data_IF_625931436305
#
_entry.id   IF_625931436305
#
_cell.length_a   1.000
_cell.length_b   1.000
_cell.length_c   1.000
_cell.angle_alpha   90.00
_cell.angle_beta   90.00
_cell.angle_gamma   90.00
#
_symmetry.space_group_name_H-M   'P 1'
#
loop_
_entity.id
_entity.type
_entity.pdbx_description
1 polymer ?
#
# COMPACT_ATOMS: atom_id res chain seq x y z
N UNK A 1 -5.35 1.75 -13.14
CA UNK A 1 -3.95 1.60 -14.14
C UNK A 1 -3.39 2.83 -14.83
N UNK A 2 -4.16 3.82 -15.10
CA UNK A 2 -3.48 5.02 -15.74
C UNK A 2 -2.74 5.76 -15.11
N UNK A 3 -2.27 5.91 -13.98
CA UNK A 3 -1.55 6.44 -13.40
C UNK A 3 -0.41 6.39 -13.18
N UNK A 4 -0.29 4.75 -13.15
CA UNK A 4 1.11 3.70 -12.60
C UNK A 4 1.63 3.84 -14.57
N UNK A 5 0.79 3.34 -15.65
CA UNK A 5 0.85 3.75 -16.49
C UNK A 5 1.55 5.18 -17.18
N UNK A 6 1.53 6.16 -16.87
CA UNK A 6 2.18 7.39 -17.18
C UNK A 6 2.92 7.85 -16.53
N UNK A 7 2.79 7.33 -14.81
CA UNK A 7 4.23 7.36 -14.28
C UNK A 7 5.52 6.35 -15.15
N UNK A 8 5.54 5.35 -15.29
CA UNK A 8 5.90 4.83 -16.06
C UNK A 8 6.77 5.21 -17.47
N UNK A 9 5.43 5.45 -18.18
CA UNK A 9 6.05 5.52 -19.48
C UNK A 9 6.16 7.30 -19.53
N UNK A 10 5.77 8.28 -19.09
CA UNK A 10 5.84 9.81 -19.56
C UNK A 10 6.53 10.36 -18.69
N UNK A 11 6.85 9.45 -17.09
CA UNK A 11 7.67 10.79 -16.55
C UNK A 11 8.82 9.57 -15.95
N UNK A 12 9.10 8.50 -16.74
CA UNK A 12 9.74 7.47 -16.49
C UNK A 12 10.25 7.36 -15.13
N UNK A 13 9.46 7.08 -14.12
CA UNK A 13 9.14 6.98 -12.61
C UNK A 13 8.72 5.11 -12.05
N UNK A 14 9.23 4.69 -11.60
CA UNK A 14 8.93 3.50 -11.07
C UNK A 14 7.77 3.33 -9.76
N UNK A 15 6.67 2.66 -10.07
CA UNK A 15 5.78 3.09 -8.49
C UNK A 15 6.14 1.86 -7.88
N UNK A 16 5.84 2.33 -6.84
CA UNK A 16 5.53 1.20 -5.19
C UNK A 16 4.07 1.54 -5.14
N UNK A 17 3.59 -0.09 -5.12
CA UNK A 17 2.16 -0.34 -4.87
C UNK A 17 2.06 -1.35 -3.49
N UNK A 18 1.53 -0.36 -2.45
CA UNK A 18 1.03 -1.28 -0.92
C UNK A 18 -0.20 -1.50 -0.68
N UNK A 19 -0.87 -2.39 -0.59
CA UNK A 19 -2.36 -2.82 -0.33
C UNK A 19 -2.52 -3.72 0.95
N UNK A 20 -3.62 -2.81 2.05
CA UNK A 20 -3.58 -3.71 2.80
C UNK A 20 -4.66 -4.57 2.80
N UNK A 21 -3.82 -5.67 3.69
CA UNK A 21 -4.64 -7.26 3.51
C UNK A 21 -6.03 -6.91 3.64
N UNK A 22 -6.53 -6.15 4.57
CA UNK A 22 -8.04 -6.14 4.92
C UNK A 22 -8.50 -5.29 3.58
N UNK A 23 -7.80 -4.98 2.24
CA UNK A 23 -8.52 -4.36 0.92
C UNK A 23 -9.01 -5.34 0.47
N UNK A 24 -8.54 -6.61 0.60
CA UNK A 24 -8.67 -7.85 -0.24
C UNK A 24 -9.44 -9.22 0.73
N UNK A 25 -9.97 -9.18 1.78
CA UNK A 25 -10.58 -9.87 2.68
C UNK A 25 -11.82 -9.51 2.54
N UNK A 26 -12.49 -10.12 2.08
CA UNK A 26 -14.52 -10.00 2.10
C UNK A 26 -14.82 -10.84 3.39
N UNK A 27 -13.88 -11.21 4.06
CA UNK A 27 -14.25 -12.50 5.80
C UNK A 27 -13.98 -11.39 6.44
N UNK A 28 -13.85 -10.34 6.53
CA UNK A 28 -13.83 -9.47 7.61
C UNK A 28 -14.79 -9.50 8.94
N UNK A 29 -13.97 -9.16 9.67
CA UNK A 29 -15.40 -9.73 11.33
C UNK A 29 -15.89 -8.45 11.31
N UNK A 30 -17.76 -8.42 11.11
CA UNK A 30 -18.37 -7.51 11.12
C UNK A 30 -18.35 -6.54 12.42
N UNK A 31 -17.45 -5.64 12.80
CA UNK A 31 -17.54 -4.95 13.74
C UNK A 31 -19.09 -4.56 14.48
N UNK A 32 -20.23 -4.25 15.49
CA UNK A 32 -21.30 -4.16 14.88
C UNK A 32 -21.46 -2.28 15.65
N UNK A 33 -21.14 -1.67 14.31
CA UNK A 33 -21.25 -0.07 13.85
C UNK A 33 -22.81 -0.14 13.18
N UNK A 34 -22.74 1.33 13.20
CA UNK A 34 -24.02 2.03 12.19
C UNK A 34 -23.81 1.58 10.86
N UNK A 35 -24.92 1.46 10.02
CA UNK A 35 -24.81 0.83 8.68
C UNK A 35 -24.01 1.45 8.19
N UNK A 36 -24.03 2.95 8.00
CA UNK A 36 -22.98 3.73 7.00
C UNK A 36 -21.58 3.30 7.24
N UNK A 37 -21.37 3.02 8.40
CA UNK A 37 -19.84 2.79 9.24
C UNK A 37 -19.66 1.16 8.21
N UNK A 38 -20.27 0.75 8.41
CA UNK A 38 -20.45 -1.04 7.95
C UNK A 38 -20.44 -1.25 6.42
N UNK A 39 -20.95 -0.32 5.86
CA UNK A 39 -20.88 -0.09 4.61
C UNK A 39 -19.56 0.38 4.18
N UNK A 40 -18.63 1.19 4.54
CA UNK A 40 -17.81 1.94 4.10
C UNK A 40 -17.13 1.55 4.36
N UNK A 41 -16.58 0.40 4.87
CA UNK A 41 -15.61 -0.97 5.39
C UNK A 41 -15.78 -2.07 4.26
N UNK A 42 -16.85 -1.95 3.72
CA UNK A 42 -17.32 -3.39 2.96
C UNK A 42 -17.42 -3.02 1.48
N UNK A 43 -17.60 -1.70 1.18
CA UNK A 43 -17.88 -1.66 -0.38
C UNK A 43 -16.84 -1.74 -0.97
N UNK A 44 -16.97 -2.29 -2.33
CA UNK A 44 -15.14 -2.19 -3.33
C UNK A 44 -14.41 -3.47 -3.01
N UNK A 45 -14.73 -3.71 -2.07
CA UNK A 45 -13.68 -5.30 -1.65
C UNK A 45 -13.01 -5.84 -3.03
N UNK A 46 -14.64 -6.64 -3.91
CA UNK A 46 -14.84 -7.35 -4.81
C UNK A 46 -14.19 -6.38 -6.55
N UNK A 47 -13.93 -5.08 -6.06
CA UNK A 47 -13.07 -4.51 -6.85
C UNK A 47 -11.75 -4.26 -7.21
N UNK A 48 -11.32 -4.15 -5.54
CA UNK A 48 -9.96 -3.99 -5.57
C UNK A 48 -9.26 -5.23 -5.82
N UNK A 49 -9.68 -6.54 -5.72
CA UNK A 49 -9.10 -7.98 -5.64
C UNK A 49 -9.49 -8.23 -7.25
N UNK A 50 -10.25 -7.54 -8.46
CA UNK A 50 -10.05 -7.90 -9.79
C UNK A 50 -9.14 -6.32 -10.36
N UNK A 51 -8.97 -5.30 -9.88
CA UNK A 51 -8.28 -4.47 -10.14
C UNK A 51 -6.58 -4.90 -9.88
N UNK A 52 -6.48 -5.33 -8.44
CA UNK A 52 -4.81 -6.43 -8.75
C UNK A 52 -4.87 -7.08 -9.73
N UNK A 53 -5.64 -8.35 -9.82
CA UNK A 53 -5.49 -9.40 -10.88
C UNK A 53 -4.94 -8.51 -12.38
N UNK A 54 -5.84 -7.38 -12.78
CA UNK A 54 -5.69 -7.07 -13.92
C UNK A 54 -4.15 -6.00 -14.07
N UNK A 55 -3.72 -5.24 -12.40
CA UNK A 55 -2.70 -4.93 -12.74
C UNK A 55 -1.43 -5.66 -12.70
N UNK A 56 -1.30 -7.03 -12.43
CA UNK A 56 -0.65 -8.08 -12.29
C UNK A 56 -0.11 -8.28 -13.51
N UNK A 57 -1.41 -8.56 -13.93
CA UNK A 57 -0.98 -9.15 -15.69
C UNK A 57 -0.98 -8.04 -16.49
N UNK A 58 -1.17 -6.83 -16.29
CA UNK A 58 -1.11 -6.18 -17.35
C UNK A 58 0.00 -4.44 -17.10
N UNK A 59 0.82 -4.84 -15.97
CA UNK A 59 2.48 -3.79 -15.88
C UNK A 59 3.31 -5.06 -15.47
N UNK A 60 4.27 -4.44 -16.26
CA UNK A 60 5.65 -5.24 -15.70
C UNK A 60 6.02 -4.59 -13.89
N UNK A 61 6.22 -5.86 -13.36
CA UNK A 61 6.81 -5.85 -11.73
C UNK A 61 8.21 -6.45 -12.27
N UNK A 62 8.74 -5.67 -11.17
CA UNK A 62 9.67 -6.09 -10.73
C UNK A 62 10.65 -5.90 -9.56
N UNK A 63 11.75 -6.35 -8.89
CA UNK A 63 11.79 -6.18 -7.31
C UNK A 63 12.19 -4.80 -7.23
N UNK A 64 12.00 -4.97 -6.01
CA UNK A 64 12.25 -3.22 -5.29
C UNK A 64 13.25 -2.47 -5.42
N UNK A 65 14.82 -3.44 -5.60
CA UNK A 65 15.92 -2.92 -6.10
C UNK A 65 16.15 -2.86 -7.40
N UNK A 66 15.51 -3.37 -8.38
CA UNK A 66 15.54 -3.05 -9.76
C UNK A 66 14.92 -1.52 -9.96
N UNK A 67 14.02 -1.40 -9.20
CA UNK A 67 13.07 -0.10 -9.34
C UNK A 67 14.06 0.80 -8.74
N UNK A 68 14.96 1.04 -7.81
CA UNK A 68 15.39 1.58 -6.65
C UNK A 68 17.02 1.94 -7.81
N UNK A 69 17.09 0.67 -8.51
CA UNK A 69 18.50 1.51 -9.74
C UNK A 69 17.85 2.29 -10.51
N UNK A 70 16.67 1.76 -11.11
CA UNK A 70 16.48 2.91 -11.96
C UNK A 70 15.75 4.33 -12.03
N UNK A 71 15.50 4.50 -10.59
CA UNK A 71 15.14 5.65 -9.76
C UNK A 71 16.87 6.31 -9.49
N UNK A 72 16.74 7.57 -10.60
CA UNK A 72 18.23 8.36 -10.54
C UNK A 72 18.02 9.73 -9.59
N UNK A 73 19.40 9.26 -8.74
CA UNK A 73 19.46 10.11 -7.69
C UNK A 73 18.23 10.96 -6.71
N UNK A 74 17.81 9.59 -6.03
CA UNK A 74 16.81 9.85 -4.86
C UNK A 74 17.59 11.35 -3.80
N UNK A 75 16.55 12.38 -3.83
CA UNK A 75 17.28 13.21 -2.32
C UNK A 75 16.71 12.28 -1.65
N UNK A 76 17.65 11.63 -0.03
CA UNK A 76 17.07 11.43 0.90
C UNK A 76 16.28 11.87 1.42
N UNK A 77 14.94 10.88 2.11
CA UNK A 77 14.67 11.42 3.01
C UNK A 77 14.79 11.52 3.76
N UNK A 78 14.85 13.14 4.42
CA UNK A 78 15.53 13.38 5.53
C UNK A 78 15.03 13.08 6.77
N UNK A 79 15.38 11.36 6.82
CA UNK A 79 14.93 10.77 8.68
C UNK A 79 15.92 11.45 9.26
N UNK A 80 15.12 12.32 9.92
CA UNK A 80 15.66 13.81 10.99
C UNK A 80 16.89 12.57 11.67
N UNK A 81 17.82 13.46 11.67
CA UNK A 81 18.91 13.64 12.92
C UNK A 81 18.36 13.48 14.17
N UNK A 82 18.25 12.57 14.77
CA UNK A 82 17.75 12.11 16.18
C UNK A 82 15.82 11.41 15.50
N UNK A 83 16.15 10.36 15.56
CA UNK A 83 15.62 9.09 16.25
C UNK A 83 16.16 8.93 17.90
N UNK A 84 15.38 9.63 18.79
CA UNK A 84 15.72 9.40 20.12
C UNK A 84 15.76 7.91 20.14
N UNK A 85 17.15 7.07 21.10
CA UNK A 85 17.33 6.11 21.33
C UNK A 85 16.13 5.52 22.23
N UNK A 86 15.64 4.23 22.14
CA UNK A 86 14.95 3.56 22.95
C UNK A 86 13.61 4.15 23.42
N UNK A 87 12.47 4.17 22.18
CA UNK A 87 11.04 3.87 23.34
C UNK A 87 10.74 3.26 22.91
N UNK A 88 11.23 1.92 24.59
CA UNK A 88 10.82 1.03 25.11
C UNK A 88 9.00 1.63 25.77
N UNK A 89 8.01 1.46 24.74
CA UNK A 89 6.72 1.25 24.59
C UNK A 89 6.78 -0.05 25.86
N UNK A 90 5.71 -0.39 26.70
CA UNK A 90 5.21 -1.66 26.90
C UNK A 90 4.29 -1.75 26.29
N UNK A 91 3.87 -3.16 25.10
CA UNK A 91 3.48 -3.84 24.60
C UNK A 91 2.04 -4.06 25.94
N UNK A 92 0.73 -3.99 25.61
CA UNK A 92 0.15 -4.21 26.44
C UNK A 92 -0.33 -5.52 26.42
N UNK A 93 -0.44 -5.82 27.39
CA UNK A 93 -1.08 -7.55 27.74
C UNK A 93 -2.64 -7.79 27.63
N UNK A 94 -2.93 -8.31 26.90
CA UNK A 94 -4.05 -8.54 26.29
C UNK A 94 -4.60 -9.39 27.50
N UNK A 95 -5.44 -8.92 28.22
CA UNK A 95 -6.40 -10.29 29.23
C UNK A 95 -7.47 -10.35 28.36
#
# INVERSE_FOLDING_TARGET
MAIIRRLNRQERLPANLYIHPWELDPEQPVIPTRLVTRLRHRIGLSAVERRLEAMIERLPFGTLSESLQSWGNPRPLALGESAPETMSAPVPSLR
#
